data_IF_013434933421
#
_entry.id   IF_013434933421
#
_cell.length_a   1.000
_cell.length_b   1.000
_cell.length_c   1.000
_cell.angle_alpha   90.00
_cell.angle_beta   90.00
_cell.angle_gamma   90.00
#
_symmetry.space_group_name_H-M   'P 1'
#
loop_
_entity.id
_entity.type
_entity.pdbx_description
1 polymer ?
#
# COMPACT_ATOMS: atom_id res chain seq x y z
N UNK A 1 16.15 25.36 -11.00
CA UNK A 1 17.02 25.18 -9.62
C UNK A 1 16.00 24.78 -8.25
N UNK A 2 15.62 23.66 -8.51
CA UNK A 2 14.59 22.46 -7.73
C UNK A 2 14.65 22.51 -6.32
N UNK A 3 14.60 23.09 -5.08
CA UNK A 3 14.94 22.41 -4.25
C UNK A 3 14.30 20.88 -3.87
N UNK A 4 15.94 20.14 -3.59
CA UNK A 4 15.76 19.33 -3.46
C UNK A 4 15.21 18.93 -1.67
N UNK A 5 14.00 19.15 -1.77
CA UNK A 5 13.17 19.56 0.03
C UNK A 5 13.92 17.67 0.14
N UNK A 6 14.80 17.02 1.03
CA UNK A 6 15.23 16.03 1.82
C UNK A 6 14.04 15.36 2.81
N UNK A 7 12.69 15.02 2.08
CA UNK A 7 12.21 14.27 3.13
C UNK A 7 12.54 13.76 4.41
N UNK A 8 12.66 13.94 5.69
CA UNK A 8 12.86 13.40 6.67
C UNK A 8 11.73 12.16 7.06
N UNK A 9 12.11 11.16 8.13
CA UNK A 9 11.17 9.94 8.09
C UNK A 9 10.25 10.17 8.42
N UNK A 10 9.92 11.62 9.49
CA UNK A 10 8.84 11.89 9.82
C UNK A 10 8.05 12.50 9.56
N UNK A 11 8.34 13.06 7.37
CA UNK A 11 7.30 13.50 6.75
C UNK A 11 6.23 12.57 6.51
N UNK A 12 7.14 11.13 6.34
CA UNK A 12 6.07 9.84 5.91
C UNK A 12 5.25 9.71 6.74
N UNK A 13 5.18 10.14 7.74
CA UNK A 13 4.04 10.10 8.93
C UNK A 13 3.36 10.94 9.33
N UNK A 14 3.25 12.16 8.03
CA UNK A 14 2.40 13.15 8.24
C UNK A 14 0.99 12.63 8.71
N UNK A 15 0.27 13.71 9.32
CA UNK A 15 -1.13 13.04 8.91
C UNK A 15 -2.06 13.14 7.78
N UNK A 16 -1.58 13.91 7.03
CA UNK A 16 -1.63 13.45 5.44
C UNK A 16 -1.94 12.45 4.93
N UNK A 17 -0.45 12.03 5.06
CA UNK A 17 0.60 10.63 4.68
C UNK A 17 -0.36 9.44 5.49
N UNK A 18 -1.16 9.76 6.47
CA UNK A 18 -1.44 8.60 6.88
C UNK A 18 -2.70 8.39 6.81
N UNK A 19 -3.27 9.70 6.70
CA UNK A 19 -4.87 9.95 6.11
C UNK A 19 -5.12 8.83 4.74
N UNK A 20 -4.18 9.35 3.79
CA UNK A 20 -4.43 8.70 2.43
C UNK A 20 -4.35 7.50 2.39
N UNK A 21 -3.03 6.86 3.19
CA UNK A 21 -2.63 5.39 3.27
C UNK A 21 -4.47 4.78 4.37
N UNK A 22 -4.96 5.38 5.02
CA UNK A 22 -6.64 4.67 5.99
C UNK A 22 -7.10 4.93 4.52
N UNK A 23 -7.52 6.02 3.58
CA UNK A 23 -8.47 5.97 2.72
C UNK A 23 -8.15 4.94 1.86
N UNK A 24 -6.94 5.01 1.22
CA UNK A 24 -6.69 2.94 0.13
C UNK A 24 -7.93 2.00 1.07
N UNK A 25 -7.27 2.00 2.03
CA UNK A 25 -7.50 1.18 2.40
C UNK A 25 -9.33 0.78 2.41
N UNK A 26 -9.98 2.28 2.80
CA UNK A 26 -11.30 2.62 3.06
C UNK A 26 -12.19 1.98 1.49
N UNK A 27 -11.43 2.40 0.57
CA UNK A 27 -11.55 2.31 -1.02
C UNK A 27 -11.53 0.75 -1.26
N UNK A 28 -10.89 0.66 -0.70
CA UNK A 28 -10.41 -1.26 -1.28
C UNK A 28 -11.78 -2.00 -0.46
N UNK A 29 -11.99 -1.53 0.87
CA UNK A 29 -13.02 -2.28 1.38
C UNK A 29 -14.47 -2.01 0.85
N UNK A 30 -14.75 -0.81 0.62
CA UNK A 30 -15.70 -0.49 -0.50
C UNK A 30 -16.06 -0.85 -1.51
N UNK A 31 -14.71 -1.51 -2.28
CA UNK A 31 -14.91 -2.53 -3.50
C UNK A 31 -15.55 -3.69 -3.39
N UNK A 32 -14.47 -4.12 -2.48
CA UNK A 32 -15.14 -5.54 -1.54
C UNK A 32 -16.27 -5.54 -1.59
N UNK A 33 -16.62 -5.26 -0.89
CA UNK A 33 -18.52 -4.81 -0.04
C UNK A 33 -19.15 -4.76 -1.35
N UNK A 34 -18.61 -3.83 -2.77
CA UNK A 34 -19.85 -3.68 -3.75
C UNK A 34 -19.68 -4.77 -4.14
N UNK A 35 -18.34 -5.80 -4.67
CA UNK A 35 -18.23 -6.78 -5.15
C UNK A 35 -18.96 -8.24 -5.28
N UNK A 36 -18.49 -7.88 -3.44
CA UNK A 36 -19.90 -8.88 -2.76
C UNK A 36 -21.34 -8.82 -2.51
N UNK A 37 -21.70 -7.82 -2.64
CA UNK A 37 -22.79 -7.38 -2.75
C UNK A 37 -23.33 -8.24 -4.29
N UNK A 38 -23.12 -7.20 -5.03
CA UNK A 38 -23.07 -7.93 -6.84
C UNK A 38 -23.75 -9.29 -6.77
N UNK A 39 -22.30 -10.07 -6.57
CA UNK A 39 -22.42 -11.29 -6.06
C UNK A 39 -23.67 -11.67 -5.43
N UNK A 40 -23.95 -11.46 -4.49
CA UNK A 40 -25.05 -12.16 -3.52
C UNK A 40 -26.35 -11.84 -4.15
N UNK A 41 -26.50 -11.06 -4.91
CA UNK A 41 -27.84 -10.94 -5.47
C UNK A 41 -28.08 -11.70 -6.31
N UNK A 42 -26.55 -12.76 -6.91
CA UNK A 42 -27.47 -13.41 -7.91
C UNK A 42 -27.66 -14.75 -7.42
N UNK A 43 -26.60 -15.12 -5.93
CA UNK A 43 -26.74 -16.13 -5.32
C UNK A 43 -27.44 -16.24 -4.26
N UNK A 44 -28.69 -15.16 -3.70
CA UNK A 44 -29.15 -15.53 -2.77
C UNK A 44 -28.49 -16.25 -1.52
N UNK A 45 -27.34 -15.67 -0.88
CA UNK A 45 -26.20 -15.94 -0.08
C UNK A 45 -26.23 -14.85 1.26
N UNK A 46 -26.79 -14.91 2.64
CA UNK A 46 -26.90 -14.25 3.58
C UNK A 46 -25.80 -14.33 4.65
N UNK A 47 -24.63 -14.81 4.23
CA UNK A 47 -23.62 -14.82 5.35
C UNK A 47 -22.11 -13.63 4.71
N UNK A 48 -22.67 -12.69 5.77
CA UNK A 48 -21.42 -11.27 5.17
C UNK A 48 -20.59 -11.42 6.55
N UNK A 49 -19.94 -12.04 6.88
CA UNK A 49 -19.10 -11.98 7.73
C UNK A 49 -18.17 -10.48 7.83
N UNK A 50 -18.22 -9.20 8.71
CA UNK A 50 -17.44 -8.26 8.26
C UNK A 50 -15.53 -8.95 9.08
N UNK A 51 -15.03 -8.59 8.95
CA UNK A 51 -13.52 -9.01 8.97
C UNK A 51 -12.93 -7.57 10.42
N UNK A 52 -11.82 -7.88 11.32
CA UNK A 52 -12.08 -6.83 12.50
C UNK A 52 -11.34 -5.22 11.75
N UNK A 53 -10.84 -5.77 10.55
CA UNK A 53 -10.50 -4.52 10.05
C UNK A 53 -11.51 -3.35 9.26
N UNK A 54 -12.32 -4.10 8.99
CA UNK A 54 -13.45 -3.49 8.62
C UNK A 54 -14.23 -2.86 9.50
N UNK A 55 -14.42 -3.77 10.46
CA UNK A 55 -15.13 -2.85 12.05
C UNK A 55 -14.29 -1.68 12.42
N UNK A 56 -12.80 -2.34 12.42
CA UNK A 56 -12.47 -0.46 12.50
C UNK A 56 -12.20 0.63 11.69
N UNK A 57 -11.97 0.31 10.55
CA UNK A 57 -12.44 1.49 9.53
C UNK A 57 -13.73 2.11 9.63
N UNK A 58 -14.70 1.03 10.08
CA UNK A 58 -16.41 1.67 10.14
C UNK A 58 -16.36 2.96 11.22
N UNK A 59 -15.62 2.83 12.12
CA UNK A 59 -15.19 3.48 13.10
C UNK A 59 -14.40 4.81 13.07
N UNK A 60 -13.60 4.70 12.56
CA UNK A 60 -12.90 6.16 11.85
C UNK A 60 -13.45 6.70 10.45
N UNK A 61 -14.00 5.79 9.82
CA UNK A 61 -14.85 6.68 8.54
C UNK A 61 -16.51 7.09 8.69
N UNK A 62 -16.59 8.28 7.60
CA UNK A 62 -18.16 7.64 7.51
C UNK A 62 -18.38 7.18 6.64
N UNK A 63 -19.74 6.86 6.66
CA UNK A 63 -20.35 5.72 5.76
C UNK A 63 -20.42 6.44 4.24
N UNK A 64 -20.62 6.25 2.88
CA UNK A 64 -20.07 6.70 1.93
C UNK A 64 -21.35 7.67 1.51
N UNK A 65 -22.53 7.53 2.16
CA UNK A 65 -23.69 8.40 1.74
C UNK A 65 -23.17 9.85 2.44
N UNK A 66 -22.61 9.31 3.55
CA UNK A 66 -22.26 11.23 4.07
C UNK A 66 -20.95 11.81 3.66
N UNK A 67 -20.59 10.83 2.76
CA UNK A 67 -19.26 11.87 1.67
C UNK A 67 -19.53 12.81 0.98
N UNK A 68 -19.05 13.90 1.43
CA UNK A 68 -18.59 15.01 0.55
C UNK A 68 -18.48 14.89 -0.61
N UNK A 69 -18.96 15.60 -1.73
CA UNK A 69 -18.75 16.30 -2.97
C UNK A 69 -17.67 17.07 -3.01
N UNK A 70 -16.46 17.26 -3.87
CA UNK A 70 -15.50 18.57 -3.97
C UNK A 70 -16.06 19.48 -4.92
N UNK A 71 -16.14 20.24 -5.26
CA UNK A 71 -16.66 21.42 -6.76
C UNK A 71 -16.54 20.49 -7.50
N UNK A 72 -17.14 20.97 -8.85
CA UNK A 72 -17.12 20.49 -10.37
C UNK A 72 -15.80 20.39 -10.59
N UNK A 73 -14.99 21.44 -10.31
CA UNK A 73 -14.12 21.55 -11.60
C UNK A 73 -13.02 20.21 -10.75
N UNK A 74 -12.86 19.88 -9.45
CA UNK A 74 -12.24 19.39 -9.10
C UNK A 74 -12.58 17.75 -9.16
N UNK A 75 -13.90 17.54 -9.49
CA UNK A 75 -14.64 16.44 -9.83
C UNK A 75 -13.39 15.53 -11.37
N UNK A 76 -13.43 16.57 -12.37
CA UNK A 76 -13.64 16.45 -14.13
C UNK A 76 -12.05 16.25 -14.12
N UNK A 77 -11.18 16.74 -13.09
CA UNK A 77 -9.94 16.31 -13.28
C UNK A 77 -9.00 16.05 -11.51
N UNK A 78 -9.50 14.98 -11.03
CA UNK A 78 -9.51 14.65 -10.17
C UNK A 78 -7.55 14.62 -9.92
N UNK A 79 -6.51 15.66 -9.28
CA UNK A 79 -5.12 15.35 -9.27
C UNK A 79 -4.39 14.27 -9.11
N UNK A 80 -5.07 13.23 -8.22
CA UNK A 80 -4.74 11.75 -7.85
C UNK A 80 -5.24 10.54 -8.66
N UNK A 81 -5.93 10.79 -9.17
CA UNK A 81 -6.87 9.71 -10.86
C UNK A 81 -7.97 9.21 -9.93
N UNK A 82 -8.72 9.35 -8.64
CA UNK A 82 -9.77 8.60 -7.98
C UNK A 82 -10.92 9.62 -7.41
N UNK A 83 -11.86 9.76 -7.79
CA UNK A 83 -12.85 11.00 -7.41
C UNK A 83 -13.25 10.53 -6.27
N UNK A 84 -13.19 9.35 -5.69
CA UNK A 84 -13.84 8.73 -4.60
C UNK A 84 -12.75 9.07 -3.15
N UNK A 85 -11.22 9.29 -3.79
CA UNK A 85 -9.99 9.43 -2.72
C UNK A 85 -10.40 10.68 -2.16
N UNK A 86 -10.27 11.57 -3.14
CA UNK A 86 -10.66 13.14 -3.08
C UNK A 86 -12.07 13.56 -2.61
N UNK A 87 -12.71 12.62 -2.44
CA UNK A 87 -14.19 12.92 -1.61
C UNK A 87 -14.15 12.79 -0.34
N UNK A 88 -13.52 11.54 -0.06
CA UNK A 88 -13.43 11.06 1.68
C UNK A 88 -12.22 11.98 2.08
N UNK A 89 -11.15 12.33 1.28
CA UNK A 89 -10.59 13.65 1.69
C UNK A 89 -11.00 14.88 2.23
N UNK A 90 -12.09 15.77 1.40
CA UNK A 90 -12.17 16.57 1.53
C UNK A 90 -13.85 16.20 2.90
N UNK A 91 -14.21 15.46 2.33
CA UNK A 91 -15.07 14.99 4.05
C UNK A 91 -14.32 14.81 4.94
N UNK A 92 -13.57 14.54 5.27
CA UNK A 92 -12.61 14.54 6.41
C UNK A 92 -12.07 15.89 7.07
N UNK A 93 -11.58 17.04 5.74
CA UNK A 93 -11.20 17.80 6.37
C UNK A 93 -12.10 18.72 6.73
N UNK A 94 -12.97 18.74 5.69
CA UNK A 94 -14.67 19.66 6.85
C UNK A 94 -14.54 19.27 8.01
N UNK A 95 -15.10 17.88 8.26
CA UNK A 95 -15.47 17.45 9.72
C UNK A 95 -14.72 18.03 10.31
N UNK A 96 -13.25 17.88 10.47
CA UNK A 96 -12.07 17.92 11.47
C UNK A 96 -11.94 19.85 11.49
N UNK A 97 -12.15 20.49 10.80
CA UNK A 97 -12.94 21.95 10.42
C UNK A 97 -13.68 22.38 12.00
N UNK A 98 -15.03 21.81 11.95
CA UNK A 98 -15.30 22.04 12.77
C UNK A 98 -15.59 22.12 14.39
N UNK A 99 -15.87 23.23 14.86
CA UNK A 99 -15.70 23.25 16.32
C UNK A 99 -16.12 21.57 17.00
N UNK A 100 -15.07 21.66 18.16
CA UNK A 100 -15.23 20.29 19.02
C UNK A 100 -16.21 19.74 19.23
N UNK A 101 -17.32 20.57 19.40
CA UNK A 101 -18.74 20.00 19.77
C UNK A 101 -19.56 19.85 18.89
N UNK A 102 -19.22 20.39 17.66
CA UNK A 102 -20.19 19.28 16.69
C UNK A 102 -19.17 18.79 15.53
N UNK A 103 -17.81 18.15 16.13
CA UNK A 103 -17.18 17.19 15.39
C UNK A 103 -17.88 15.59 15.72
N UNK A 104 -17.82 15.20 14.92
CA UNK A 104 -18.93 13.40 14.79
C UNK A 104 -17.96 12.31 15.38
N UNK A 105 -18.02 11.42 16.22
CA UNK A 105 -17.47 10.66 17.01
C UNK A 105 -16.49 9.86 16.09
N UNK A 106 -16.46 9.87 15.42
CA UNK A 106 -15.60 9.14 13.79
C UNK A 106 -14.15 10.07 13.93
N UNK A 107 -14.71 11.36 13.51
CA UNK A 107 -13.48 12.21 13.76
C UNK A 107 -12.33 12.25 15.32
N UNK A 108 -12.49 12.06 16.34
CA UNK A 108 -11.80 11.86 17.35
C UNK A 108 -11.05 10.46 17.24
N UNK A 109 -12.03 9.31 16.82
CA UNK A 109 -11.38 8.06 16.87
C UNK A 109 -10.50 8.49 15.75
N UNK A 110 -10.55 8.80 14.60
CA UNK A 110 -9.79 9.19 13.65
C UNK A 110 -8.34 9.44 14.13
N UNK A 111 -8.22 10.90 15.18
CA UNK A 111 -7.63 11.85 15.37
C UNK A 111 -6.71 10.61 16.43
N UNK A 112 -7.57 10.24 17.40
CA UNK A 112 -6.47 9.33 18.20
C UNK A 112 -5.80 7.81 17.18
N UNK A 113 -6.45 7.01 16.66
CA UNK A 113 -5.74 5.84 15.70
C UNK A 113 -4.83 6.70 14.74
N UNK A 114 -4.73 8.32 14.18
CA UNK A 114 -3.50 8.43 14.02
C UNK A 114 -2.24 9.01 14.47
N UNK A 115 -3.02 9.37 15.96
CA UNK A 115 -1.83 9.70 17.37
C UNK A 115 -0.93 8.01 17.46
N UNK A 116 -2.07 7.35 17.28
CA UNK A 116 -1.26 5.70 17.50
C UNK A 116 -0.62 5.03 16.67
N UNK A 117 -0.53 5.15 15.59
CA UNK A 117 0.47 4.90 14.44
C UNK A 117 1.30 5.98 14.78
N UNK A 118 1.44 7.54 14.39
CA UNK A 118 2.76 8.20 14.73
C UNK A 118 3.70 8.11 16.06
N UNK A 119 3.05 7.52 17.37
CA UNK A 119 3.54 7.12 18.44
C UNK A 119 4.16 5.50 18.21
N UNK A 120 3.62 4.68 17.30
CA UNK A 120 4.17 3.68 17.19
C UNK A 120 5.94 3.73 16.28
N UNK A 121 5.54 4.75 15.22
CA UNK A 121 6.29 4.94 14.15
C UNK A 121 7.92 5.46 14.82
N UNK A 122 7.19 6.67 15.78
CA UNK A 122 8.09 7.91 15.36
C UNK A 122 8.77 7.79 17.14
N UNK A 123 7.85 7.54 18.63
CA UNK A 123 8.52 7.50 19.90
C UNK A 123 8.74 6.13 20.28
N UNK A 124 8.31 5.46 19.27
CA UNK A 124 8.96 4.22 20.36
C UNK A 124 10.50 3.89 19.94
N UNK A 125 10.94 3.43 20.62
CA UNK A 125 12.54 2.76 20.80
C UNK A 125 12.63 1.26 19.96
N UNK A 126 11.22 0.47 19.85
CA UNK A 126 11.34 -0.54 19.25
C UNK A 126 9.96 -0.65 18.82
N UNK A 127 9.73 -0.76 17.07
CA UNK A 127 8.49 -1.11 16.76
C UNK A 127 7.78 -2.57 16.91
N UNK A 128 7.70 -3.05 17.66
CA UNK A 128 6.40 -4.14 18.00
C UNK A 128 5.62 -4.55 16.70
N UNK A 129 6.13 -5.70 15.83
CA UNK A 129 5.10 -5.71 15.27
C UNK A 129 4.41 -7.40 15.70
N UNK A 130 3.26 -7.31 15.35
CA UNK A 130 2.13 -8.58 15.70
C UNK A 130 2.92 -9.63 14.75
N UNK A 131 2.97 -10.76 15.42
CA UNK A 131 3.09 -12.27 14.59
C UNK A 131 2.35 -12.25 13.01
N UNK A 132 3.29 -12.06 12.18
CA UNK A 132 2.35 -12.23 11.41
C UNK A 132 1.42 -13.91 11.02
N UNK A 133 0.22 -13.73 10.36
CA UNK A 133 -0.34 -14.88 10.08
C UNK A 133 0.02 -15.77 8.64
N UNK A 134 0.09 -16.95 8.69
CA UNK A 134 0.29 -17.31 7.54
C UNK A 134 -0.72 -17.97 6.93
N UNK A 135 -0.78 -17.42 5.28
CA UNK A 135 -2.23 -18.15 4.73
C UNK A 135 -1.42 -18.13 3.67
N UNK A 136 -2.05 -19.93 3.33
CA UNK A 136 -1.88 -20.47 2.08
C UNK A 136 -2.15 -20.28 0.73
N UNK A 137 -1.76 -19.78 -0.25
CA UNK A 137 -2.38 -18.98 -1.30
C UNK A 137 -2.45 -20.38 -2.14
N UNK A 138 -2.92 -20.40 -3.36
CA UNK A 138 -2.68 -21.68 -4.24
C UNK A 138 -1.86 -20.78 -5.53
N UNK A 139 -1.17 -21.48 -5.82
CA UNK A 139 -0.58 -21.39 -6.96
C UNK A 139 -1.11 -21.94 -8.35
N UNK A 140 -2.26 -22.03 -8.45
CA UNK A 140 -3.55 -22.46 -9.40
C UNK A 140 -2.39 -23.89 -10.47
N UNK A 141 -1.74 -24.31 -9.46
CA UNK A 141 -0.45 -25.61 -10.08
C UNK A 141 -0.90 -27.00 -9.66
N UNK A 142 -0.67 -28.21 -9.98
CA UNK A 142 -0.49 -29.22 -9.25
C UNK A 142 0.66 -30.07 -9.51
N UNK A 143 1.45 -31.23 -8.59
CA UNK A 143 2.35 -31.86 -8.61
C UNK A 143 1.63 -32.87 -8.63
N UNK A 144 1.69 -33.58 -9.62
CA UNK A 144 0.56 -35.24 -8.99
C UNK A 144 -1.08 -34.60 -9.20
N UNK A 145 -1.33 -35.67 -7.74
CA UNK A 145 -2.27 -35.11 -6.94
C UNK A 145 -2.22 -34.14 -6.12
N UNK A 146 -0.99 -33.41 -5.82
CA UNK A 146 -1.07 -32.22 -4.68
C UNK A 146 -1.15 -31.10 -5.13
N UNK A 147 -2.23 -30.35 -4.93
CA UNK A 147 -2.01 -28.61 -5.23
C UNK A 147 -0.72 -28.06 -4.49
N UNK A 148 -0.04 -27.31 -5.47
CA UNK A 148 0.63 -26.16 -4.57
C UNK A 148 0.39 -24.81 -4.39
N UNK A 149 1.22 -24.67 -3.22
CA UNK A 149 0.33 -23.43 -2.53
C UNK A 149 1.96 -22.25 -2.02
N UNK A 150 1.77 -21.47 -1.96
CA UNK A 150 2.40 -20.28 -1.07
C UNK A 150 1.88 -19.90 0.00
N UNK A 151 2.66 -19.79 0.94
CA UNK A 151 2.82 -19.35 2.06
C UNK A 151 2.76 -17.46 1.90
N UNK A 152 1.90 -16.76 2.31
CA UNK A 152 1.68 -15.90 2.46
C UNK A 152 1.40 -15.22 4.19
N UNK A 153 2.39 -14.50 4.03
CA UNK A 153 2.63 -13.93 5.65
C UNK A 153 1.51 -12.40 6.06
N UNK A 154 0.77 -12.23 6.42
CA UNK A 154 -0.37 -11.22 6.65
C UNK A 154 0.03 -11.13 8.06
N UNK A 155 0.40 -9.38 8.10
CA UNK A 155 -0.40 -8.47 9.02
C UNK A 155 -1.53 -7.90 9.22
N UNK A 156 -2.20 -8.49 10.57
CA UNK A 156 -3.30 -8.00 10.58
C UNK A 156 -4.29 -7.01 11.43
N UNK A 157 -2.74 -6.39 11.70
CA UNK A 157 -3.28 -5.55 12.65
C UNK A 157 -3.25 -4.08 11.68
N UNK A 158 -3.87 -3.08 11.44
CA UNK A 158 -4.04 -1.47 10.68
C UNK A 158 -2.81 -1.28 10.70
N UNK A 159 -2.87 -0.92 12.53
CA UNK A 159 -1.82 0.28 12.55
C UNK A 159 -0.23 -0.16 12.18
N UNK A 160 -0.23 -1.28 12.38
CA UNK A 160 1.20 -2.29 12.40
C UNK A 160 1.45 -1.97 10.62
N UNK A 161 0.53 -2.41 9.49
CA UNK A 161 0.04 -2.47 8.21
C UNK A 161 0.17 -0.66 7.79
N UNK A 162 0.09 0.21 7.80
CA UNK A 162 0.52 0.99 7.93
C UNK A 162 1.35 1.61 7.67
N UNK A 163 2.26 1.69 9.05
CA UNK A 163 3.39 1.66 9.58
C UNK A 163 4.44 1.19 8.35
N UNK A 164 4.13 -0.22 8.54
CA UNK A 164 5.28 -1.21 7.42
C UNK A 164 5.00 -0.40 6.31
N UNK A 165 3.75 -0.14 5.86
CA UNK A 165 3.30 0.52 4.29
C UNK A 165 4.04 1.99 4.34
N UNK A 166 4.14 2.86 5.38
CA UNK A 166 4.88 4.11 5.25
C UNK A 166 6.40 4.25 5.30
N UNK A 167 7.29 2.73 5.94
CA UNK A 167 8.25 2.73 6.50
C UNK A 167 9.13 2.34 4.85
N UNK A 168 8.17 1.18 4.47
CA UNK A 168 8.62 0.30 2.77
C UNK A 168 8.57 1.64 1.67
N UNK A 169 8.10 2.36 2.10
CA UNK A 169 7.68 3.57 1.09
C UNK A 169 9.22 4.72 1.69
N UNK A 170 9.57 5.10 2.54
CA UNK A 170 11.01 5.67 3.05
C UNK A 170 11.65 5.22 2.35
N UNK A 171 11.77 3.59 2.51
CA UNK A 171 13.46 2.58 2.48
C UNK A 171 13.60 2.92 1.49
N UNK A 172 12.32 2.94 -0.18
CA UNK A 172 12.31 2.82 -1.15
C UNK A 172 12.55 4.32 -1.36
N UNK A 173 11.89 5.28 -1.36
CA UNK A 173 12.88 6.69 -1.61
C UNK A 173 14.21 6.77 -1.32
N UNK A 174 14.68 6.40 -0.34
CA UNK A 174 16.04 6.54 -0.02
C UNK A 174 16.63 5.54 -1.16
N UNK A 175 17.14 4.05 -0.54
CA UNK A 175 17.54 3.31 -1.74
C UNK A 175 17.48 2.94 -2.85
N UNK A 176 15.92 3.68 -3.80
CA UNK A 176 16.06 3.70 -4.77
C UNK A 176 17.04 4.02 -5.62
N UNK A 177 17.82 5.32 -5.28
CA UNK A 177 19.06 6.02 -5.84
C UNK A 177 20.58 5.39 -5.73
N UNK A 178 20.66 4.23 -5.41
CA UNK A 178 21.32 2.90 -4.97
C UNK A 178 21.10 2.20 -5.80
N UNK A 179 20.10 2.10 -6.68
CA UNK A 179 20.04 0.59 -7.33
C UNK A 179 20.06 0.56 -8.53
N UNK A 180 20.53 -0.06 -9.21
CA UNK A 180 21.33 -0.38 -10.82
C UNK A 180 19.81 -0.25 -11.85
N UNK A 181 20.44 0.41 -12.73
CA UNK A 181 19.22 1.00 -13.88
C UNK A 181 18.68 -0.75 -14.80
N UNK A 182 19.71 -1.15 -14.32
CA UNK A 182 19.02 -2.76 -14.65
C UNK A 182 17.86 -3.65 -13.72
N UNK A 183 17.78 -3.33 -12.33
CA UNK A 183 16.79 -3.69 -11.73
C UNK A 183 15.02 -2.67 -12.21
N UNK A 184 14.42 -3.62 -12.54
CA UNK A 184 12.93 -3.13 -12.94
C UNK A 184 12.26 -3.12 -11.59
N UNK A 185 12.13 -4.42 -11.19
CA UNK A 185 11.13 -4.63 -9.88
C UNK A 185 11.20 -3.87 -9.11
N UNK A 186 9.83 -3.80 -8.58
CA UNK A 186 9.82 -3.20 -6.81
C UNK A 186 10.46 -1.64 -6.95
N UNK A 187 10.48 -0.99 -8.27
CA UNK A 187 11.20 0.43 -8.21
C UNK A 187 9.71 1.48 -8.11
N UNK A 188 10.56 2.79 -7.62
CA UNK A 188 9.78 3.88 -6.99
C UNK A 188 10.21 5.23 -7.93
N UNK A 189 11.18 5.01 -7.86
CA UNK A 189 12.07 6.02 -8.90
C UNK A 189 11.75 6.40 -10.10
N UNK A 190 11.61 7.16 -10.54
CA UNK A 190 11.24 7.48 -12.15
C UNK A 190 12.72 7.46 -12.79
N UNK A 191 13.20 6.46 -13.01
CA UNK A 191 14.49 6.36 -13.53
C UNK A 191 14.70 5.76 -14.55
N UNK A 192 13.78 5.27 -15.76
CA UNK A 192 13.11 4.75 -16.60
C UNK A 192 12.70 5.58 -17.52
N UNK A 193 13.16 6.44 -18.39
CA UNK A 193 12.50 7.64 -19.57
C UNK A 193 11.78 8.41 -18.76
N UNK A 194 12.19 9.09 -17.20
CA UNK A 194 11.09 9.79 -16.42
C UNK A 194 10.12 9.24 -15.95
N UNK A 195 9.44 7.90 -15.71
CA UNK A 195 8.73 7.65 -15.24
C UNK A 195 9.28 6.32 -14.42
N UNK A 196 7.85 5.70 -13.35
CA UNK A 196 8.92 4.25 -12.90
C UNK A 196 8.83 3.26 -13.76
N UNK A 197 9.75 2.32 -13.63
CA UNK A 197 9.96 1.57 -14.74
C UNK A 197 9.14 -0.30 -14.26
N UNK A 198 8.42 -0.52 -15.50
CA UNK A 198 7.73 -1.86 -15.46
C UNK A 198 8.11 -3.43 -16.03
N UNK A 199 7.68 -4.28 -15.62
CA UNK A 199 8.18 -5.27 -15.72
C UNK A 199 7.89 -5.73 -17.92
N UNK A 200 7.34 -5.25 -18.58
CA UNK A 200 7.42 -4.84 -19.94
C UNK A 200 8.96 -3.89 -20.52
N UNK A 201 9.13 -3.05 -19.79
CA UNK A 201 10.81 -2.59 -19.56
C UNK A 201 12.13 -3.47 -19.80
N UNK A 202 11.91 -4.04 -18.66
CA UNK A 202 12.77 -4.97 -18.80
C UNK A 202 13.03 -6.26 -20.28
N UNK A 203 11.59 -5.94 -20.33
CA UNK A 203 11.62 -7.04 -21.91
C UNK A 203 12.25 -6.14 -23.06
N UNK A 204 11.71 -5.24 -23.15
CA UNK A 204 12.32 -4.15 -24.38
C UNK A 204 13.73 -4.08 -23.92
N UNK A 205 14.38 -3.54 -22.38
CA UNK A 205 16.22 -3.77 -22.72
C UNK A 205 16.80 -4.61 -23.48
N UNK A 206 16.00 -6.06 -23.18
CA UNK A 206 16.49 -7.50 -23.54
C UNK A 206 16.53 -7.13 -24.86
N UNK A 207 15.11 -6.80 -25.49
CA UNK A 207 15.42 -6.77 -27.10
C UNK A 207 16.46 -6.20 -27.36
N UNK A 208 15.94 -4.72 -26.96
CA UNK A 208 17.23 -3.70 -27.57
C UNK A 208 18.58 -4.39 -27.33
N UNK A 209 18.78 -5.00 -25.95
CA UNK A 209 20.15 -5.64 -26.11
C UNK A 209 20.71 -6.63 -27.32
N UNK A 210 19.70 -7.65 -27.99
CA UNK A 210 19.89 -8.66 -28.65
C UNK A 210 19.94 -7.61 -30.43
N UNK A 211 19.40 -6.37 -30.48
CA UNK A 211 19.42 -6.46 -31.36
C UNK A 211 21.03 -6.05 -32.57
N UNK A 212 21.21 -6.64 -33.36
CA UNK A 212 22.33 -6.71 -34.19
C UNK A 212 22.95 -7.89 -33.55
N UNK A 213 23.08 -8.71 -32.53
CA UNK A 213 23.69 -9.66 -32.42
C UNK A 213 23.37 -11.30 -33.07
N UNK A 214 23.64 -12.14 -32.92
CA UNK A 214 23.53 -13.35 -34.06
C UNK A 214 23.54 -14.24 -33.21
N UNK A 215 24.63 -14.18 -32.17
CA UNK A 215 25.02 -15.33 -31.12
C UNK A 215 25.16 -14.75 -29.60
N UNK A 216 24.17 -15.06 -29.33
CA UNK A 216 23.21 -14.51 -27.68
C UNK A 216 23.48 -16.14 -26.84
N UNK A 217 24.16 -15.90 -25.45
CA UNK A 217 24.16 -17.24 -24.73
C UNK A 217 23.64 -16.33 -23.60
N UNK A 218 22.79 -16.88 -22.79
CA UNK A 218 21.83 -16.39 -21.06
C UNK A 218 22.02 -17.44 -20.11
N UNK A 219 22.60 -16.28 -19.46
CA UNK A 219 22.29 -16.72 -18.00
C UNK A 219 21.13 -17.20 -16.91
N UNK A 220 20.02 -17.50 -17.33
CA UNK A 220 18.93 -17.81 -16.41
C UNK A 220 19.40 -18.05 -14.75
N UNK A 221 19.21 -17.19 -14.26
CA UNK A 221 19.78 -17.38 -12.63
C UNK A 221 18.41 -17.21 -11.22
N UNK A 222 17.86 -17.93 -10.45
CA UNK A 222 16.91 -17.80 -9.69
C UNK A 222 17.44 -17.73 -8.22
N UNK A 223 16.71 -17.43 -7.26
CA UNK A 223 17.31 -17.31 -6.22
C UNK A 223 16.02 -18.28 -5.20
N UNK A 224 16.35 -19.32 -4.78
CA UNK A 224 15.56 -19.75 -3.63
C UNK A 224 14.86 -19.49 -2.92
N UNK A 225 13.50 -19.67 -2.26
CA UNK A 225 13.29 -19.11 -1.11
C UNK A 225 13.68 -17.79 -0.82
N UNK A 226 13.80 -16.30 -1.38
CA UNK A 226 14.63 -15.33 -1.33
C UNK A 226 14.13 -14.56 -0.44
N UNK A 227 12.63 -14.68 0.70
CA UNK A 227 12.47 -14.06 1.96
C UNK A 227 12.33 -14.56 2.36
N UNK A 228 13.44 -15.96 2.86
CA UNK A 228 13.40 -16.92 3.77
C UNK A 228 14.96 -16.92 3.99
N UNK A 229 15.68 -16.61 3.06
CA UNK A 229 17.35 -16.96 3.34
C UNK A 229 18.37 -16.06 3.59
N UNK A 230 17.90 -14.58 3.00
CA UNK A 230 18.52 -13.60 4.10
C UNK A 230 18.86 -13.63 5.24
N UNK A 231 20.10 -13.42 5.70
CA UNK A 231 20.51 -13.47 6.84
C UNK A 231 19.90 -11.92 7.21
N UNK A 232 19.49 -12.21 9.01
CA UNK A 232 18.90 -10.87 9.38
C UNK A 232 20.47 -9.72 9.83
N UNK A 233 20.92 -10.26 10.21
CA UNK A 233 22.36 -9.94 10.41
C UNK A 233 23.45 -8.89 9.16
N UNK A 234 22.92 -9.40 7.83
CA UNK A 234 23.67 -9.10 6.74
C UNK A 234 22.76 -7.39 6.26
N UNK A 235 21.63 -7.96 7.39
CA UNK A 235 20.89 -7.00 6.83
C UNK A 235 20.92 -5.22 7.33
N UNK A 236 20.89 -6.03 8.84
CA UNK A 236 21.05 -4.42 9.52
C UNK A 236 22.85 -3.97 9.53
N UNK A 237 23.96 -5.08 9.41
CA UNK A 237 25.00 -4.50 9.24
C UNK A 237 25.56 -3.92 7.73
N UNK A 238 24.60 -3.62 6.39
CA UNK A 238 24.28 -2.97 5.25
C UNK A 238 25.18 -1.85 5.09
N UNK A 239 24.25 -1.36 5.98
CA UNK A 239 24.16 0.38 5.96
C UNK A 239 24.21 1.18 6.90
#
# INVERSE_FOLDING_TARGET
MGRSHAFTFEDYFSDLSIIKSLITYRLKLAKKRHDQFFFERFVHSENLRSNETEVQLSKIFPPRNHWKRPNFKSRIKPKGGNSYSESLLFTINQYRSLPLEKQPQWVFELNNFISEIRSKALYSSTIELPPPKLVPASKNKKDGDFELYRPISIVEDLASSIVMKLVARYLMDQLDIVFKKSSFAYRRGRIYQNRIPTHHDCYKEIKRFKVGKTELYVSECDIKAFFDTIAHSEIRNSY
#
